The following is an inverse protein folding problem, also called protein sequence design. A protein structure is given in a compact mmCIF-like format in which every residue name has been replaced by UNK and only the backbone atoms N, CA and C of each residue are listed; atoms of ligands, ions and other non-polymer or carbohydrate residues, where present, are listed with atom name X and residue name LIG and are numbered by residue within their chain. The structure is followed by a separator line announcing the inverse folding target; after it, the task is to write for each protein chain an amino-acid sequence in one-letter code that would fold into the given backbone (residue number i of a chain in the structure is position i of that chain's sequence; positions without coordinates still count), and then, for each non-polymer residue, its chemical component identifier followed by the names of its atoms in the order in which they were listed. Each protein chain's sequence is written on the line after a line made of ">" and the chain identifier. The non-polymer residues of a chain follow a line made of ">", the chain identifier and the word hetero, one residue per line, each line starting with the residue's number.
data_IF_147289456231
#
_entry.id   IF_147289456231
#
_cell.length_a   1.000
_cell.length_b   1.000
_cell.length_c   1.000
_cell.angle_alpha   90.00
_cell.angle_beta   90.00
_cell.angle_gamma   90.00
#
_symmetry.space_group_name_H-M   'P 1'
#
loop_
_entity.id
_entity.type
_entity.pdbx_description
1 polymer ?
#
# COMPACT_ATOMS: atom_id res chain seq x y z
N UNK A 1 -4.02 12.30 21.46
CA UNK A 1 -4.22 10.60 20.63
C UNK A 1 -5.17 10.17 21.81
N UNK A 2 -5.80 9.16 21.62
CA UNK A 2 -6.63 8.11 23.15
C UNK A 2 -5.66 7.10 22.38
N UNK A 3 -5.67 6.05 23.45
CA UNK A 3 -5.14 4.85 23.09
C UNK A 3 -5.44 4.07 24.27
N UNK A 4 -5.28 3.18 23.97
CA UNK A 4 -5.79 1.83 24.95
C UNK A 4 -4.83 1.19 25.68
N UNK A 5 -4.96 1.28 27.00
CA UNK A 5 -3.69 0.27 27.87
C UNK A 5 -4.12 -0.73 28.59
N UNK A 6 -4.61 -1.88 28.02
CA UNK A 6 -5.11 -3.07 29.04
C UNK A 6 -6.75 -2.69 28.91
N UNK A 7 -7.15 -2.47 29.92
CA UNK A 7 -8.66 -2.11 30.07
C UNK A 7 -8.68 -0.29 30.54
N UNK A 8 -7.73 0.43 30.73
CA UNK A 8 -7.83 1.66 30.57
C UNK A 8 -7.97 2.37 29.36
N UNK A 9 -8.60 3.39 29.27
CA UNK A 9 -8.41 4.54 28.20
C UNK A 9 -7.44 5.62 28.94
N UNK A 10 -6.26 5.94 28.10
CA UNK A 10 -5.68 6.88 28.27
C UNK A 10 -5.57 8.22 27.40
N UNK A 11 -5.29 9.37 27.47
CA UNK A 11 -5.21 10.44 26.80
C UNK A 11 -3.65 11.13 26.40
N UNK A 12 -2.80 11.07 25.53
CA UNK A 12 -1.79 11.20 25.33
C UNK A 12 -1.59 12.74 24.50
N UNK A 13 -1.32 14.08 25.69
CA UNK A 13 -1.47 15.69 24.44
C UNK A 13 -0.40 15.32 23.44
N UNK A 14 -0.60 16.16 22.05
CA UNK A 14 0.58 16.24 21.37
C UNK A 14 -0.25 17.40 20.58
N UNK A 15 1.07 18.02 19.93
CA UNK A 15 0.88 19.07 19.10
C UNK A 15 0.13 18.60 17.80
N UNK A 16 0.56 17.88 17.20
CA UNK A 16 0.27 16.78 15.97
C UNK A 16 0.42 15.25 16.57
N UNK A 17 -0.24 14.69 15.52
CA UNK A 17 -0.11 13.29 15.32
C UNK A 17 0.11 12.59 14.17
N UNK A 18 0.92 11.65 13.59
CA UNK A 18 1.44 10.87 12.51
C UNK A 18 0.77 9.86 12.31
N UNK A 19 -0.06 9.63 11.54
CA UNK A 19 -1.00 8.19 11.15
C UNK A 19 0.03 7.48 10.53
N UNK A 20 0.99 6.36 10.96
CA UNK A 20 1.49 5.65 9.69
C UNK A 20 0.88 3.91 9.82
N UNK A 21 -0.08 3.86 9.85
CA UNK A 21 -0.87 2.59 10.27
C UNK A 21 -1.31 1.81 9.15
N UNK A 22 -0.27 2.02 8.05
CA UNK A 22 -0.13 0.83 6.31
C UNK A 22 -0.17 1.86 5.67
N UNK A 23 -0.43 1.00 4.54
CA UNK A 23 -0.38 1.45 2.93
C UNK A 23 -1.58 0.80 2.42
N UNK A 24 -2.88 1.35 1.42
CA UNK A 24 -3.20 0.84 0.33
C UNK A 24 -2.98 0.91 -1.06
N UNK A 25 -3.08 -0.43 -2.01
CA UNK A 25 -2.88 -0.31 -3.15
C UNK A 25 -3.42 1.00 -4.07
N UNK A 26 -2.93 1.77 -4.86
CA UNK A 26 -2.56 2.53 -5.45
C UNK A 26 -3.34 2.29 -6.68
N UNK A 27 -4.44 1.93 -7.28
CA UNK A 27 -4.87 1.43 -8.51
C UNK A 27 -5.39 2.61 -9.63
N UNK A 28 -5.01 3.87 -9.60
CA UNK A 28 -6.05 4.65 -10.07
C UNK A 28 -5.29 4.91 -11.86
N UNK A 29 -4.43 4.97 -12.08
CA UNK A 29 -3.80 5.07 -13.26
C UNK A 29 -4.07 3.35 -14.56
N UNK A 30 -4.30 2.22 -13.40
CA UNK A 30 -4.68 1.04 -13.88
C UNK A 30 -6.20 1.13 -14.04
N UNK A 31 -6.71 1.91 -13.34
CA UNK A 31 -8.23 1.96 -13.61
C UNK A 31 -8.64 2.54 -14.83
N UNK A 32 -7.67 3.68 -14.86
CA UNK A 32 -7.63 4.94 -16.23
C UNK A 32 -7.32 3.85 -17.76
N UNK A 33 -6.58 3.42 -17.80
CA UNK A 33 -5.96 2.93 -18.53
C UNK A 33 -6.87 1.71 -19.34
N UNK A 34 -7.33 0.70 -18.27
CA UNK A 34 -8.51 -0.42 -18.29
C UNK A 34 -9.81 0.38 -19.38
N UNK A 35 -10.42 1.38 -18.56
CA UNK A 35 -11.31 2.39 -19.07
C UNK A 35 -10.84 2.93 -20.53
N UNK A 36 -9.74 3.02 -21.09
CA UNK A 36 -9.66 3.18 -22.42
C UNK A 36 -9.18 2.02 -23.26
N UNK A 37 -9.81 0.88 -22.69
CA UNK A 37 -9.09 -0.63 -23.70
C UNK A 37 -7.73 -0.89 -23.29
N UNK A 38 -7.21 -0.39 -22.28
CA UNK A 38 -5.31 -1.04 -22.54
C UNK A 38 -5.30 -1.41 -21.25
N UNK A 39 -5.01 -2.70 -21.51
CA UNK A 39 -4.95 -3.87 -19.85
C UNK A 39 -3.67 -3.96 -19.64
N UNK A 40 -3.25 -2.96 -19.09
CA UNK A 40 -1.48 -3.01 -18.37
C UNK A 40 -1.07 -4.10 -17.58
N UNK A 41 -0.12 -4.33 -17.98
CA UNK A 41 0.50 -5.61 -16.76
C UNK A 41 0.97 -4.35 -15.69
N UNK A 42 0.24 -5.16 -14.28
CA UNK A 42 0.71 -4.29 -12.82
C UNK A 42 1.67 -5.02 -12.10
N UNK A 43 2.81 -4.50 -11.61
CA UNK A 43 3.12 -5.39 -10.44
C UNK A 43 3.80 -4.02 -9.51
N UNK A 44 3.99 -4.55 -8.04
CA UNK A 44 4.59 -3.62 -6.85
C UNK A 44 3.66 -3.44 -6.51
N UNK A 45 3.51 -2.51 -5.11
CA UNK A 45 2.17 -2.46 -4.38
C UNK A 45 0.88 -1.95 -4.60
N UNK A 46 1.07 -2.03 -6.04
CA UNK A 46 -0.85 -1.65 -7.13
C UNK A 46 -0.95 -3.16 -6.72
N UNK A 47 -0.79 -4.40 -6.32
CA UNK A 47 -1.43 -5.05 -6.53
C UNK A 47 -1.24 -5.86 -4.53
N UNK A 48 -0.16 -5.38 -4.04
CA UNK A 48 -0.51 -5.72 -2.81
C UNK A 48 0.92 -4.48 -1.66
N UNK A 49 0.51 -3.91 -0.97
CA UNK A 49 1.70 -3.06 0.05
C UNK A 49 2.22 -4.24 0.53
N UNK A 50 3.83 -4.32 0.47
CA UNK A 50 4.44 -5.06 1.13
C UNK A 50 6.13 -4.37 1.08
N UNK A 51 6.51 -5.61 1.24
CA UNK A 51 8.34 -5.42 1.62
C UNK A 51 8.34 -4.72 0.22
N UNK A 52 9.74 -4.06 0.00
CA UNK A 52 10.48 -4.01 -1.09
C UNK A 52 10.86 -5.10 -1.59
N UNK A 53 11.56 -5.70 -1.00
CA UNK A 53 11.87 -7.29 -1.77
C UNK A 53 11.16 -8.16 -2.15
N UNK A 54 9.56 -8.02 -1.75
CA UNK A 54 8.88 -8.41 -2.90
C UNK A 54 8.17 -7.70 -4.50
N UNK A 55 8.07 -6.85 -4.10
CA UNK A 55 8.72 -5.75 -5.36
C UNK A 55 9.37 -6.34 -5.86
N UNK A 56 10.15 -6.35 -5.69
CA UNK A 56 11.75 -7.02 -6.74
C UNK A 56 11.64 -7.63 -6.98
N UNK A 57 11.21 -9.04 -6.64
CA UNK A 57 10.93 -10.42 -6.90
C UNK A 57 10.08 -10.50 -7.82
N UNK A 58 8.82 -10.18 -7.67
CA UNK A 58 8.11 -9.87 -8.37
C UNK A 58 7.84 -8.84 -10.08
N UNK A 59 8.94 -8.26 -10.08
CA UNK A 59 8.95 -7.36 -11.33
C UNK A 59 9.74 -8.26 -11.54
N UNK A 60 11.00 -9.19 -11.07
CA UNK A 60 11.90 -9.86 -11.67
C UNK A 60 11.49 -11.20 -12.48
N UNK A 61 10.39 -11.91 -11.90
CA UNK A 61 9.43 -12.76 -12.37
C UNK A 61 8.45 -12.56 -13.46
N UNK A 62 8.03 -11.39 -13.81
CA UNK A 62 7.28 -10.70 -14.52
C UNK A 62 8.08 -10.19 -15.49
N UNK A 63 9.23 -9.81 -15.25
CA UNK A 63 10.44 -9.75 -16.76
C UNK A 63 11.14 -10.84 -18.00
N UNK A 64 11.04 -11.78 -16.66
CA UNK A 64 11.22 -13.39 -17.45
C UNK A 64 10.34 -14.22 -18.08
N UNK A 65 9.07 -13.43 -17.56
CA UNK A 65 7.78 -14.20 -18.28
C UNK A 65 6.83 -13.53 -19.43
N UNK A 66 8.17 -12.50 -19.86
CA UNK A 66 7.48 -12.53 -20.72
C UNK A 66 8.54 -12.70 -22.30
#
# INVERSE_FOLDING_TARGET
>A
MVCQKGNETIEIPADSVILAIGSRPDTSLQTALEACGINPQVIGDVLKPRKISDAIYEATDAALSL
#
